data_IF_388477944673
#
_entry.id   IF_388477944673
#
_cell.length_a   1.000
_cell.length_b   1.000
_cell.length_c   1.000
_cell.angle_alpha   90.00
_cell.angle_beta   90.00
_cell.angle_gamma   90.00
#
_symmetry.space_group_name_H-M   'P 1'
#
loop_
_entity.id
_entity.type
_entity.pdbx_description
1 polymer ?
#
# COMPACT_ATOMS: atom_id res chain seq x y z
N UNK A 1 -1.53 -24.22 5.36
CA UNK A 1 -0.91 -25.69 5.32
C UNK A 1 -0.58 -26.53 3.73
N UNK A 2 -0.54 -25.39 2.75
CA UNK A 2 0.57 -25.30 1.57
C UNK A 2 2.39 -25.04 1.75
N UNK A 3 2.22 -24.46 2.76
CA UNK A 3 3.68 -24.40 3.11
C UNK A 3 4.22 -25.51 4.03
N UNK A 4 3.29 -26.54 4.35
CA UNK A 4 3.82 -28.17 5.05
C UNK A 4 3.78 -28.96 4.43
N UNK A 5 3.52 -28.85 3.04
CA UNK A 5 3.39 -29.66 2.10
C UNK A 5 4.88 -30.30 1.43
N UNK A 6 4.80 -31.06 1.25
CA UNK A 6 6.83 -31.53 0.63
C UNK A 6 6.15 -32.04 -0.79
N UNK A 7 7.39 -31.67 -1.52
CA UNK A 7 6.74 -31.43 -3.02
C UNK A 7 8.46 -32.74 -3.64
N UNK A 8 7.80 -33.45 -4.18
CA UNK A 8 8.70 -34.26 -4.42
C UNK A 8 10.20 -33.67 -5.88
N UNK A 9 11.46 -33.80 -5.47
CA UNK A 9 12.42 -33.49 -6.14
C UNK A 9 12.18 -33.66 -7.44
N UNK A 10 11.73 -34.86 -8.31
CA UNK A 10 11.20 -34.90 -9.28
C UNK A 10 9.94 -34.05 -10.27
N UNK A 11 9.12 -33.96 -9.23
CA UNK A 11 8.08 -32.90 -9.59
C UNK A 11 8.63 -31.31 -9.80
N UNK A 12 9.12 -30.76 -8.39
CA UNK A 12 9.93 -29.62 -8.67
C UNK A 12 10.55 -29.57 -9.55
N UNK A 13 11.54 -30.45 -10.02
CA UNK A 13 12.33 -30.05 -11.55
C UNK A 13 11.67 -30.32 -13.03
N UNK A 14 10.42 -31.39 -12.50
CA UNK A 14 9.45 -31.33 -14.06
C UNK A 14 8.69 -29.83 -13.87
N UNK A 15 8.43 -29.32 -13.01
CA UNK A 15 7.68 -27.42 -12.54
C UNK A 15 8.75 -26.86 -13.14
N UNK A 16 10.24 -26.79 -13.38
CA UNK A 16 11.12 -26.24 -13.36
C UNK A 16 11.33 -25.83 -14.86
N UNK A 17 11.57 -27.16 -15.58
CA UNK A 17 11.40 -27.62 -16.99
C UNK A 17 10.55 -27.35 -17.87
N UNK A 18 9.57 -27.37 -17.27
CA UNK A 18 8.29 -26.76 -18.02
C UNK A 18 8.12 -25.10 -17.78
N UNK A 19 8.59 -24.50 -16.74
CA UNK A 19 8.79 -23.28 -16.79
C UNK A 19 9.45 -22.55 -17.61
N UNK A 20 11.08 -23.17 -17.90
CA UNK A 20 12.18 -22.76 -18.77
C UNK A 20 11.80 -23.23 -20.26
N UNK A 21 11.44 -24.14 -20.73
CA UNK A 21 11.08 -24.74 -22.10
C UNK A 21 9.85 -24.98 -22.81
N UNK A 22 9.28 -24.66 -23.60
CA UNK A 22 8.25 -25.12 -24.33
C UNK A 22 8.09 -25.37 -25.69
N UNK A 23 7.04 -26.53 -25.95
CA UNK A 23 7.34 -26.93 -27.68
C UNK A 23 6.81 -25.94 -28.36
N UNK A 24 7.16 -25.89 -29.24
CA UNK A 24 6.50 -25.22 -30.17
C UNK A 24 5.45 -25.78 -31.40
N UNK A 25 4.98 -24.82 -32.29
CA UNK A 25 4.05 -25.10 -33.40
C UNK A 25 5.05 -26.70 -34.22
N UNK A 26 6.06 -26.58 -34.28
CA UNK A 26 6.52 -27.07 -34.80
C UNK A 26 7.18 -29.04 -34.13
N UNK A 27 7.31 -28.70 -32.65
CA UNK A 27 7.46 -30.14 -31.95
C UNK A 27 8.75 -29.78 -31.59
N UNK A 28 9.26 -28.98 -31.26
CA UNK A 28 10.93 -28.25 -31.21
C UNK A 28 10.73 -27.92 -29.55
N UNK A 29 11.64 -28.38 -28.64
CA UNK A 29 12.00 -27.73 -27.31
C UNK A 29 12.58 -26.18 -27.68
N UNK A 30 11.98 -25.55 -27.28
CA UNK A 30 12.63 -24.07 -27.31
C UNK A 30 12.97 -23.39 -25.80
N UNK A 31 13.39 -22.92 -25.31
CA UNK A 31 13.77 -22.32 -23.93
C UNK A 31 13.39 -20.97 -24.15
N UNK A 32 12.61 -20.52 -22.39
CA UNK A 32 12.30 -18.88 -22.68
C UNK A 32 12.99 -18.40 -22.56
N UNK A 33 13.29 -16.96 -23.16
CA UNK A 33 14.50 -16.09 -23.02
C UNK A 33 13.10 -15.11 -22.19
N UNK A 34 13.59 -15.35 -20.44
CA UNK A 34 13.01 -13.79 -19.24
C UNK A 34 13.66 -12.79 -19.78
N UNK A 35 14.97 -12.78 -19.93
CA UNK A 35 15.85 -11.55 -20.09
C UNK A 35 15.40 -10.75 -21.30
N UNK A 36 14.50 -11.40 -22.25
CA UNK A 36 13.91 -10.81 -23.32
C UNK A 36 12.06 -9.91 -22.79
N UNK A 37 11.62 -10.63 -21.27
CA UNK A 37 10.21 -10.31 -21.41
C UNK A 37 10.48 -8.86 -20.70
N UNK A 38 9.54 -7.93 -21.34
CA UNK A 38 9.34 -6.38 -20.46
C UNK A 38 8.40 -6.88 -19.26
N UNK A 39 8.24 -5.77 -18.75
CA UNK A 39 7.72 -5.62 -17.61
C UNK A 39 6.09 -5.66 -17.69
N UNK A 40 5.70 -5.18 -19.31
CA UNK A 40 4.53 -5.37 -19.54
C UNK A 40 3.94 -6.52 -19.20
N UNK A 41 4.96 -7.76 -19.94
CA UNK A 41 4.89 -8.66 -20.07
C UNK A 41 4.32 -9.64 -18.88
N UNK A 42 4.79 -9.45 -17.57
CA UNK A 42 4.61 -9.67 -16.07
C UNK A 42 3.35 -9.56 -15.95
N UNK A 43 2.83 -8.36 -16.11
CA UNK A 43 1.84 -8.24 -15.79
C UNK A 43 0.37 -8.86 -16.25
N UNK A 44 0.66 -9.31 -17.65
CA UNK A 44 -0.08 -9.93 -18.43
C UNK A 44 -0.53 -11.34 -17.83
N UNK A 45 1.16 -12.14 -17.67
CA UNK A 45 0.87 -13.15 -16.59
C UNK A 45 0.69 -13.70 -15.57
N UNK A 46 0.43 -12.57 -15.31
CA UNK A 46 0.16 -12.63 -13.22
C UNK A 46 -1.43 -12.34 -13.74
N UNK A 47 -2.35 -11.57 -14.84
CA UNK A 47 -3.40 -11.38 -14.98
C UNK A 47 -3.79 -12.98 -15.66
N UNK A 48 -3.43 -13.62 -16.43
CA UNK A 48 -3.71 -15.04 -16.44
C UNK A 48 -3.31 -16.18 -15.98
N UNK A 49 -2.66 -15.92 -14.74
CA UNK A 49 -2.71 -16.61 -13.68
C UNK A 49 -4.04 -16.45 -12.54
N UNK A 50 -4.33 -15.47 -11.98
CA UNK A 50 -5.31 -15.05 -11.27
C UNK A 50 -6.68 -15.71 -12.26
N UNK A 51 -6.41 -15.84 -13.25
CA UNK A 51 -7.99 -16.23 -14.44
C UNK A 51 -8.11 -17.84 -13.59
N UNK A 52 -7.58 -18.69 -13.58
CA UNK A 52 -7.11 -20.11 -12.78
C UNK A 52 -7.05 -20.31 -11.40
N UNK A 53 -7.99 -20.86 -11.05
CA UNK A 53 -7.99 -21.33 -9.56
C UNK A 53 -7.38 -22.72 -9.45
N UNK A 54 -6.32 -23.43 -8.86
CA UNK A 54 -6.32 -24.85 -8.34
C UNK A 54 -7.34 -25.67 -7.50
N UNK A 55 -7.47 -26.72 -8.15
CA UNK A 55 -8.66 -27.32 -6.96
C UNK A 55 -7.89 -28.62 -7.24
N UNK A 56 -8.14 -29.34 -6.08
CA UNK A 56 -8.16 -30.58 -5.68
C UNK A 56 -8.92 -31.61 -5.53
N UNK A 57 -9.24 -32.42 -6.46
CA UNK A 57 -10.47 -33.17 -5.96
C UNK A 57 -10.02 -34.65 -5.39
N UNK A 58 -10.38 -35.15 -4.27
CA UNK A 58 -10.19 -36.37 -3.26
C UNK A 58 -10.67 -37.04 -4.15
N UNK A 59 -9.99 -38.31 -4.23
CA UNK A 59 -10.55 -39.68 -4.88
C UNK A 59 -10.31 -40.61 -3.42
N UNK A 60 -10.89 -41.70 -3.33
CA UNK A 60 -11.05 -43.01 -2.73
C UNK A 60 -9.54 -43.34 -2.51
N UNK A 61 -8.71 -43.56 -3.11
CA UNK A 61 -7.21 -43.87 -3.46
C UNK A 61 -6.26 -42.84 -3.18
N UNK A 62 -5.41 -42.11 -2.67
CA UNK A 62 -4.47 -41.33 -3.59
C UNK A 62 -4.02 -41.00 -4.84
N UNK A 63 -3.57 -42.62 -5.33
CA UNK A 63 -3.94 -42.21 -7.20
C UNK A 63 -4.94 -41.95 -7.76
N UNK A 64 -6.03 -41.48 -7.20
CA UNK A 64 -7.60 -41.46 -8.11
C UNK A 64 -7.68 -39.88 -7.58
N UNK A 65 -6.58 -38.94 -7.28
CA UNK A 65 -6.69 -37.35 -6.90
C UNK A 65 -6.38 -37.03 -8.03
N UNK A 66 -7.19 -35.93 -7.98
CA UNK A 66 -7.37 -35.08 -9.55
C UNK A 66 -7.05 -34.01 -9.34
N UNK A 67 -5.89 -32.92 -9.77
CA UNK A 67 -4.82 -31.86 -9.92
C UNK A 67 -5.95 -31.21 -10.70
N UNK A 68 -6.18 -30.05 -10.63
CA UNK A 68 -6.88 -29.22 -12.10
C UNK A 68 -6.98 -27.70 -11.98
N UNK A 69 -7.07 -26.92 -13.23
CA UNK A 69 -7.40 -25.68 -13.01
C UNK A 69 -8.89 -25.43 -13.15
N UNK A 70 -9.79 -24.34 -12.74
CA UNK A 70 -10.84 -23.94 -13.02
C UNK A 70 -10.70 -22.46 -12.90
N UNK A 71 -12.10 -22.21 -13.90
CA UNK A 71 -11.78 -20.56 -14.27
C UNK A 71 -12.26 -20.02 -12.82
N UNK A 72 -11.38 -18.88 -12.49
CA UNK A 72 -11.64 -18.42 -11.12
C UNK A 72 -12.56 -16.84 -11.43
N UNK A 73 -12.63 -16.14 -10.16
CA UNK A 73 -13.09 -14.66 -10.02
C UNK A 73 -12.44 -14.05 -9.66
N UNK A 74 -11.55 -14.50 -8.92
CA UNK A 74 -10.27 -13.48 -8.42
C UNK A 74 -9.92 -12.96 -9.04
N UNK A 75 -9.60 -12.57 -10.34
CA UNK A 75 -9.31 -10.76 -11.34
C UNK A 75 -10.68 -10.59 -11.29
N UNK A 76 -11.96 -10.47 -11.26
CA UNK A 76 -13.18 -9.76 -10.98
C UNK A 76 -13.14 -8.97 -9.61
N UNK A 77 -12.80 -9.89 -8.76
CA UNK A 77 -13.00 -9.45 -7.15
C UNK A 77 -12.18 -8.82 -6.86
N UNK A 78 -10.57 -8.90 -7.11
CA UNK A 78 -9.34 -8.00 -7.43
C UNK A 78 -9.28 -6.52 -8.13
N UNK A 79 -10.02 -6.80 -9.17
CA UNK A 79 -10.18 -5.55 -10.04
C UNK A 79 -8.93 -5.42 -10.71
N UNK A 80 -7.96 -6.87 -10.66
CA UNK A 80 -6.75 -6.59 -11.79
C UNK A 80 -7.13 -6.92 -12.80
N UNK A 81 -6.73 -5.34 -13.77
CA UNK A 81 -6.52 -5.35 -15.21
C UNK A 81 -5.47 -4.29 -15.37
N UNK A 82 -4.70 -5.11 -16.85
CA UNK A 82 -3.85 -4.60 -17.04
C UNK A 82 -4.28 -3.15 -17.85
N UNK A 83 -3.42 -1.91 -17.58
CA UNK A 83 -3.82 -0.79 -18.58
C UNK A 83 -3.17 -0.67 -19.83
N UNK A 84 -3.89 -0.54 -21.04
CA UNK A 84 -3.43 -0.69 -21.72
C UNK A 84 -1.89 0.87 -22.10
N UNK A 85 -0.77 0.36 -22.72
CA UNK A 85 0.58 1.13 -22.43
C UNK A 85 0.24 2.66 -23.44
N UNK A 86 -0.80 2.20 -24.48
CA UNK A 86 -1.50 4.34 -25.19
C UNK A 86 -2.01 4.75 -23.70
N UNK A 87 -2.60 3.75 -23.19
CA UNK A 87 -3.44 4.77 -22.54
C UNK A 87 -2.49 5.55 -20.93
N UNK A 88 -1.58 4.70 -20.63
CA UNK A 88 -0.56 5.09 -19.57
C UNK A 88 0.57 6.42 -20.33
N UNK A 89 0.72 5.94 -21.31
CA UNK A 89 1.49 7.01 -21.83
C UNK A 89 0.70 8.54 -21.87
N UNK A 90 -0.69 8.44 -22.53
CA UNK A 90 -1.40 9.41 -22.76
C UNK A 90 -1.42 10.27 -21.04
N UNK A 91 -1.26 9.10 -20.18
CA UNK A 91 -1.72 9.57 -18.57
C UNK A 91 -1.06 10.41 -18.25
N UNK A 92 0.35 9.96 -18.53
CA UNK A 92 1.77 10.32 -18.26
C UNK A 92 2.03 11.75 -18.71
N UNK A 93 1.85 11.76 -20.41
CA UNK A 93 1.61 13.08 -21.05
C UNK A 93 0.97 14.10 -20.64
N UNK A 94 -0.89 14.22 -20.15
CA UNK A 94 -1.19 15.03 -19.39
C UNK A 94 -1.06 15.41 -18.35
N UNK A 95 -0.78 14.66 -17.43
CA UNK A 95 -0.78 15.19 -16.24
C UNK A 95 0.67 15.31 -15.03
N UNK A 96 1.47 13.83 -15.53
CA UNK A 96 2.99 14.41 -14.87
C UNK A 96 3.61 14.87 -15.56
N UNK A 97 3.62 15.42 -16.77
CA UNK A 97 4.61 15.96 -17.59
C UNK A 97 4.49 17.55 -16.99
N UNK A 98 3.29 18.25 -17.66
CA UNK A 98 2.78 19.49 -16.60
C UNK A 98 3.10 19.34 -15.39
N UNK A 99 3.04 18.65 -14.56
CA UNK A 99 3.95 19.14 -12.95
C UNK A 99 5.42 18.95 -13.05
N UNK A 100 5.76 17.84 -13.91
CA UNK A 100 7.79 18.02 -13.97
C UNK A 100 7.63 19.53 -14.43
N UNK A 101 7.22 20.23 -15.65
CA UNK A 101 7.64 21.21 -16.32
C UNK A 101 7.42 22.39 -15.09
N UNK A 102 6.19 22.37 -14.62
CA UNK A 102 6.05 23.45 -13.50
C UNK A 102 7.09 22.87 -12.62
N UNK A 103 6.98 22.63 -12.02
CA UNK A 103 8.60 22.27 -10.76
C UNK A 103 9.24 22.92 -10.92
N UNK A 104 10.13 22.27 -12.28
CA UNK A 104 11.52 23.05 -13.25
C UNK A 104 11.35 24.31 -13.56
N UNK A 105 10.46 24.91 -13.72
CA UNK A 105 10.12 26.63 -13.95
C UNK A 105 10.35 27.15 -12.83
N UNK A 106 10.08 26.89 -11.49
CA UNK A 106 10.60 27.54 -10.38
C UNK A 106 11.90 27.46 -9.67
N UNK A 107 13.07 27.09 -10.93
CA UNK A 107 14.33 26.79 -10.46
C UNK A 107 15.08 27.38 -11.17
N UNK A 108 16.12 28.32 -10.60
CA UNK A 108 17.03 28.53 -11.57
C UNK A 108 18.15 28.14 -12.02
N UNK A 109 18.89 27.11 -10.88
CA UNK A 109 19.76 25.84 -11.53
C UNK A 109 19.19 24.58 -11.67
N UNK A 110 20.63 23.71 -12.66
CA UNK A 110 20.14 22.33 -12.58
C UNK A 110 20.14 21.51 -11.70
N UNK A 111 20.74 21.72 -10.65
CA UNK A 111 20.91 21.24 -9.66
C UNK A 111 19.59 21.67 -8.61
N UNK A 112 18.94 22.58 -8.67
CA UNK A 112 17.54 22.83 -7.91
C UNK A 112 16.69 22.38 -9.21
N UNK A 113 16.48 22.11 -9.75
CA UNK A 113 15.45 21.52 -10.76
C UNK A 113 15.54 20.15 -10.75
N UNK A 114 16.91 19.01 -10.59
CA UNK A 114 17.03 17.76 -10.08
C UNK A 114 16.65 17.83 -8.66
N UNK A 115 17.22 18.78 -7.82
CA UNK A 115 16.59 18.43 -6.27
C UNK A 115 14.90 18.27 -6.53
N UNK A 116 14.32 19.73 -6.99
CA UNK A 116 12.68 19.78 -6.83
C UNK A 116 12.12 18.19 -7.67
N UNK A 117 12.74 17.64 -8.56
CA UNK A 117 12.11 16.43 -9.22
C UNK A 117 12.23 15.39 -8.07
N UNK A 118 13.08 15.26 -7.67
CA UNK A 118 13.40 14.78 -6.63
C UNK A 118 13.10 14.00 -5.79
N UNK A 119 12.30 15.63 -5.10
CA UNK A 119 11.02 15.49 -3.48
C UNK A 119 10.03 15.35 -4.41
N UNK A 120 9.72 15.07 -5.68
CA UNK A 120 8.59 14.97 -6.14
C UNK A 120 7.71 13.69 -5.47
N UNK A 121 6.53 13.53 -4.93
CA UNK A 121 5.89 12.30 -4.30
C UNK A 121 4.24 11.86 -5.78
N UNK A 122 4.83 10.89 -6.09
CA UNK A 122 3.80 10.78 -7.04
C UNK A 122 3.18 9.44 -6.59
N UNK A 123 1.79 8.56 -6.54
CA UNK A 123 0.97 7.20 -5.66
C UNK A 123 0.18 7.16 -6.72
N UNK A 124 0.58 6.01 -7.41
CA UNK A 124 -0.82 5.15 -7.59
C UNK A 124 -1.54 4.85 -6.96
N UNK A 125 -2.96 4.74 -6.58
CA UNK A 125 -3.72 4.58 -5.42
C UNK A 125 -4.27 3.10 -5.97
N UNK A 126 -4.50 2.33 -6.89
CA UNK A 126 -4.71 0.85 -7.31
C UNK A 126 -3.63 0.66 -8.20
N UNK A 127 -1.89 0.34 -7.77
CA UNK A 127 -1.35 0.37 -8.87
C UNK A 127 -1.41 -0.66 -9.57
N UNK A 128 -2.05 -2.14 -9.23
CA UNK A 128 -1.88 -3.61 -9.68
C UNK A 128 0.00 -3.93 -9.69
N UNK A 129 -0.01 -4.96 -11.10
CA UNK A 129 1.24 -4.51 -11.03
C UNK A 129 2.36 -3.80 -10.92
N UNK A 130 2.07 -2.43 -10.92
CA UNK A 130 2.96 -1.65 -10.95
C UNK A 130 3.58 -0.70 -12.78
N UNK A 131 2.61 -1.30 -13.36
CA UNK A 131 3.01 -0.15 -14.50
C UNK A 131 2.80 1.13 -14.60
N UNK A 132 1.44 1.70 -14.22
CA UNK A 132 1.66 3.38 -14.37
C UNK A 132 2.68 3.59 -13.31
N UNK A 133 2.86 2.59 -12.69
CA UNK A 133 4.04 3.53 -11.32
C UNK A 133 5.45 3.72 -12.17
N UNK A 134 6.07 2.49 -12.70
CA UNK A 134 6.79 2.40 -13.30
C UNK A 134 7.35 3.48 -14.66
N UNK A 135 6.22 3.63 -15.24
CA UNK A 135 5.71 4.70 -16.47
C UNK A 135 6.14 6.20 -15.57
N UNK A 136 5.82 6.26 -14.51
CA UNK A 136 6.42 7.68 -13.79
C UNK A 136 7.43 7.51 -13.09
N UNK A 137 7.84 6.19 -13.07
CA UNK A 137 9.50 6.63 -12.69
C UNK A 137 10.17 6.65 -13.81
N UNK A 138 9.89 5.86 -14.74
CA UNK A 138 10.63 6.10 -16.14
C UNK A 138 10.98 7.32 -16.63
N UNK A 139 9.09 8.42 -16.60
CA UNK A 139 9.28 9.62 -16.65
C UNK A 139 10.74 10.37 -16.22
N UNK A 140 9.94 10.69 -14.42
CA UNK A 140 10.80 11.31 -13.73
C UNK A 140 12.27 11.34 -14.36
N UNK A 141 12.96 10.10 -14.06
CA UNK A 141 14.28 9.10 -14.50
C UNK A 141 14.81 10.17 -15.29
N UNK A 142 14.15 9.47 -16.53
CA UNK A 142 14.63 11.07 -17.77
C UNK A 142 14.87 12.04 -17.81
N UNK A 143 13.88 12.82 -17.06
CA UNK A 143 14.10 14.15 -17.07
C UNK A 143 15.31 14.36 -15.88
N UNK A 144 15.39 13.55 -14.41
CA UNK A 144 17.03 13.69 -13.97
C UNK A 144 18.04 13.27 -14.52
N UNK A 145 17.90 12.51 -15.71
CA UNK A 145 18.88 12.01 -16.62
C UNK A 145 19.96 13.16 -17.15
N UNK A 146 18.37 13.04 -17.59
CA UNK A 146 18.88 14.15 -18.77
C UNK A 146 19.34 15.91 -18.36
N UNK A 147 19.17 16.22 -17.39
CA UNK A 147 19.45 17.54 -16.66
C UNK A 147 20.91 17.49 -15.94
N UNK A 148 21.02 15.90 -15.45
CA UNK A 148 22.55 15.54 -14.60
C UNK A 148 23.59 15.90 -15.90
N UNK A 149 23.46 14.90 -16.90
CA UNK A 149 23.94 14.37 -18.08
C UNK A 149 24.77 16.40 -19.69
N UNK A 150 23.46 16.78 -19.35
CA UNK A 150 23.16 17.81 -20.50
C UNK A 150 22.82 16.86 -21.76
N UNK A 151 22.48 15.74 -21.75
CA UNK A 151 22.32 14.42 -23.08
C UNK A 151 20.96 14.45 -23.21
N UNK A 152 20.08 14.74 -24.42
CA UNK A 152 18.73 14.01 -24.47
C UNK A 152 18.75 12.55 -24.87
N UNK A 153 20.13 11.80 -24.54
CA UNK A 153 20.13 10.20 -25.34
C UNK A 153 20.73 10.17 -24.11
N UNK A 154 20.67 10.14 -22.46
CA UNK A 154 21.80 9.56 -21.74
C UNK A 154 22.51 8.14 -22.09
N UNK A 155 23.52 7.90 -21.46
CA UNK A 155 23.90 6.43 -21.05
C UNK A 155 23.14 5.97 -20.19
N UNK A 156 22.68 4.41 -20.77
CA UNK A 156 21.76 3.36 -20.37
C UNK A 156 22.82 3.21 -18.10
N UNK A 157 23.62 3.63 -18.41
CA UNK A 157 24.45 3.41 -16.73
C UNK A 157 23.83 4.56 -16.08
N UNK A 158 23.68 5.74 -16.67
CA UNK A 158 23.33 7.07 -16.25
C UNK A 158 21.72 6.89 -15.68
N UNK A 159 21.05 6.54 -16.91
CA UNK A 159 19.89 6.68 -16.55
C UNK A 159 19.08 5.28 -15.60
N UNK A 160 19.74 4.52 -15.92
CA UNK A 160 19.36 3.20 -14.24
C UNK A 160 20.05 3.55 -13.38
N UNK A 161 21.03 4.46 -12.26
CA UNK A 161 21.00 5.09 -11.48
C UNK A 161 20.22 6.20 -11.39
N UNK A 162 19.32 7.40 -12.02
CA UNK A 162 18.62 8.45 -12.18
C UNK A 162 17.35 6.98 -11.26
N UNK A 163 16.73 6.24 -12.12
CA UNK A 163 16.00 5.64 -12.31
C UNK A 163 15.73 4.90 -10.66
N UNK A 164 16.80 4.14 -10.17
CA UNK A 164 16.80 3.71 -9.41
C UNK A 164 16.24 5.09 -7.98
N UNK A 165 17.33 5.97 -7.81
CA UNK A 165 16.73 6.66 -7.03
C UNK A 165 15.66 7.57 -7.02
N UNK A 166 14.74 7.39 -8.70
CA UNK A 166 13.44 8.03 -8.34
C UNK A 166 12.56 7.11 -7.92
N UNK A 167 12.71 5.54 -8.04
CA UNK A 167 12.38 4.76 -7.51
C UNK A 167 12.58 4.15 -5.97
N UNK A 168 13.38 5.22 -5.66
CA UNK A 168 13.37 5.01 -4.03
C UNK A 168 13.17 6.17 -2.85
N UNK A 169 12.72 7.42 -4.20
CA UNK A 169 12.58 8.63 -3.45
C UNK A 169 10.83 8.84 -3.79
N UNK A 170 10.41 9.18 -5.15
CA UNK A 170 9.64 9.42 -5.80
C UNK A 170 8.48 8.68 -5.88
N UNK A 171 8.80 7.23 -5.80
CA UNK A 171 7.31 6.65 -6.19
C UNK A 171 6.52 6.02 -5.11
N UNK A 172 5.21 6.21 -4.90
CA UNK A 172 4.77 5.47 -3.71
C UNK A 172 3.70 4.77 -4.83
N UNK A 173 2.51 3.28 -4.13
CA UNK A 173 1.79 2.57 -4.55
C UNK A 173 1.15 1.90 -3.21
N UNK A 174 0.01 2.10 -4.16
CA UNK A 174 -1.29 0.67 -3.22
C UNK A 174 -1.60 0.02 -4.24
N UNK A 175 -1.99 -1.31 -3.58
CA UNK A 175 -3.14 -2.30 -3.93
C UNK A 175 -3.65 -2.59 -2.76
N UNK A 176 -4.89 -3.43 -3.39
CA UNK A 176 -6.04 -3.92 -2.33
C UNK A 176 -5.56 -5.34 -2.27
N UNK A 177 -4.10 -6.25 -3.52
CA UNK A 177 -4.07 -7.10 -3.54
C UNK A 177 -2.58 -7.18 -3.41
N UNK A 178 -2.21 -8.18 -2.45
CA UNK A 178 -1.16 -8.23 -1.61
C UNK A 178 0.24 -8.47 -2.52
N UNK A 179 -0.33 -9.89 -4.10
CA UNK A 179 0.00 -10.83 -4.20
C UNK A 179 0.65 -9.35 -5.77
N UNK A 180 -0.47 -8.13 -6.32
CA UNK A 180 0.04 -7.19 -6.86
C UNK A 180 0.89 -6.45 -6.23
N UNK A 181 0.82 -5.90 -5.01
CA UNK A 181 1.77 -5.37 -4.70
C UNK A 181 3.38 -5.88 -4.41
N UNK A 182 3.26 -6.92 -4.05
CA UNK A 182 4.50 -7.79 -4.16
C UNK A 182 5.33 -8.06 -5.87
N UNK A 183 4.42 -7.96 -6.41
CA UNK A 183 4.79 -8.22 -8.22
C UNK A 183 4.90 -6.76 -8.43
N UNK A 184 4.87 -5.14 -8.33
CA UNK A 184 5.00 -3.92 -8.24
C UNK A 184 6.47 -3.93 -7.54
N UNK A 185 7.03 -4.15 -6.37
CA UNK A 185 7.96 -4.26 -6.28
C UNK A 185 9.17 -5.64 -6.93
N UNK A 186 8.87 -6.44 -7.28
CA UNK A 186 9.69 -6.94 -8.28
C UNK A 186 10.02 -6.44 -9.73
N UNK A 187 9.11 -5.50 -10.17
CA UNK A 187 8.96 -5.17 -11.20
C UNK A 187 9.82 -3.78 -10.75
N UNK A 188 9.88 -2.86 -10.36
CA UNK A 188 10.89 -1.78 -9.83
C UNK A 188 11.79 -2.04 -9.40
N UNK A 189 12.56 -3.08 -8.90
CA UNK A 189 13.31 -3.92 -8.60
C UNK A 189 14.32 -4.21 -9.81
N UNK A 190 13.71 -5.19 -10.97
CA UNK A 190 14.04 -5.43 -11.76
C UNK A 190 14.87 -4.19 -12.88
N UNK A 191 13.54 -3.14 -13.38
CA UNK A 191 13.96 -1.78 -13.21
C UNK A 191 14.74 -0.83 -13.16
N UNK A 192 14.84 -1.34 -11.65
CA UNK A 192 15.78 0.32 -11.04
C UNK A 192 16.96 -0.75 -10.41
N UNK A 193 17.27 -1.99 -11.24
CA UNK A 193 18.84 -3.12 -10.81
C UNK A 193 20.18 -1.82 -11.39
N UNK A 194 20.77 -2.03 -11.09
CA UNK A 194 22.23 -1.42 -10.63
C UNK A 194 23.29 -2.42 -9.99
N UNK A 195 23.98 -2.77 -11.06
CA UNK A 195 25.42 -3.76 -10.37
C UNK A 195 26.09 -3.09 -9.43
N UNK A 196 26.45 -3.90 -8.34
CA UNK A 196 26.99 -3.39 -7.30
C UNK A 196 26.32 -2.83 -6.34
N UNK A 197 24.98 -2.65 -6.25
CA UNK A 197 23.83 -2.05 -5.33
C UNK A 197 22.90 -3.39 -4.72
N UNK A 198 22.20 -3.10 -3.66
CA UNK A 198 21.62 -4.01 -2.89
C UNK A 198 20.14 -3.53 -4.05
N UNK A 199 19.18 -4.81 -3.83
CA UNK A 199 18.06 -3.86 -3.80
C UNK A 199 17.29 -3.29 -3.49
N UNK A 200 16.70 -1.99 -3.58
CA UNK A 200 16.33 -1.08 -2.93
C UNK A 200 14.77 -1.26 -2.11
N UNK A 201 14.75 -0.19 -1.07
CA UNK A 201 13.88 -0.56 0.21
C UNK A 201 13.05 0.03 -0.41
N UNK A 202 11.51 -1.25 -0.69
CA UNK A 202 10.30 -0.41 -1.16
C UNK A 202 9.11 -0.55 -0.33
N UNK A 203 9.23 -1.02 0.94
CA UNK A 203 8.05 -1.40 1.60
C UNK A 203 7.37 -0.63 2.03
N UNK A 204 8.16 0.58 2.52
CA UNK A 204 7.75 2.07 3.22
C UNK A 204 6.48 2.83 2.00
N UNK A 205 7.09 2.39 0.87
CA UNK A 205 6.62 3.05 -0.25
C UNK A 205 5.41 2.62 -1.00
N UNK A 206 5.56 1.22 -1.23
CA UNK A 206 4.43 0.05 -1.95
C UNK A 206 3.94 -0.38 -0.64
N UNK A 207 2.69 -0.19 -0.71
CA UNK A 207 1.75 -0.88 0.47
C UNK A 207 0.52 -1.37 -0.15
N UNK A 208 -0.29 -2.58 0.80
CA UNK A 208 -1.30 -3.39 0.56
C UNK A 208 -2.03 -2.58 1.43
N UNK A 209 -3.26 -2.66 0.58
CA UNK A 209 -4.66 -1.23 1.90
C UNK A 209 -5.46 -1.17 0.34
N UNK A 210 -6.75 -0.93 1.44
CA UNK A 210 -7.63 -0.05 0.34
C UNK A 210 -7.82 1.23 0.00
N UNK A 211 -7.13 1.91 -1.00
CA UNK A 211 -7.39 3.38 -0.95
C UNK A 211 -8.53 4.09 -0.93
N UNK A 212 -9.71 3.48 -0.74
CA UNK A 212 -10.65 3.88 -0.88
C UNK A 212 -11.33 4.40 0.38
N UNK A 213 -10.86 3.31 1.16
CA UNK A 213 -11.16 3.03 2.81
C UNK A 213 -10.15 3.53 3.77
N UNK A 214 -10.77 4.71 4.54
CA UNK A 214 -9.87 4.84 5.34
C UNK A 214 -9.29 6.43 6.29
N UNK A 215 -8.25 6.53 6.71
CA UNK A 215 -8.33 7.95 7.25
C UNK A 215 -7.29 8.75 6.18
N UNK A 216 -7.98 9.74 5.63
CA UNK A 216 -7.15 10.33 4.10
C UNK A 216 -6.31 11.25 5.03
N UNK A 217 -6.86 12.03 5.92
CA UNK A 217 -5.82 13.15 7.21
C UNK A 217 -6.81 12.82 8.46
N UNK A 218 -5.34 13.41 9.29
CA UNK A 218 -5.38 12.94 10.73
C UNK A 218 -6.44 13.88 11.37
N UNK A 219 -6.65 14.82 10.59
CA UNK A 219 -7.53 15.92 10.90
C UNK A 219 -8.98 15.37 11.40
N UNK A 220 -9.37 14.47 10.30
CA UNK A 220 -10.57 13.94 10.48
C UNK A 220 -10.48 12.63 11.41
N UNK A 221 -9.52 12.79 12.32
CA UNK A 221 -9.86 11.54 13.72
C UNK A 221 -10.05 13.01 14.88
N UNK A 222 -9.81 13.68 14.63
CA UNK A 222 -9.84 14.99 15.60
C UNK A 222 -11.12 15.65 15.68
N UNK A 223 -11.64 15.61 14.26
CA UNK A 223 -13.46 16.25 14.15
C UNK A 223 -13.80 15.04 14.42
N UNK A 224 -13.50 13.73 14.81
CA UNK A 224 -14.73 12.73 15.23
C UNK A 224 -15.43 12.01 13.99
N UNK A 225 -16.39 10.72 14.55
CA UNK A 225 -16.82 10.39 13.58
C UNK A 225 -18.02 10.98 13.44
N UNK A 226 -18.43 11.39 12.27
CA UNK A 226 -19.59 11.87 11.48
C UNK A 226 -21.06 11.16 11.96
N UNK A 227 -21.50 11.87 12.13
CA UNK A 227 -23.34 11.55 12.43
C UNK A 227 -23.87 10.53 11.65
N UNK A 228 -23.65 10.42 10.30
CA UNK A 228 -24.11 9.90 9.15
C UNK A 228 -23.06 8.85 9.00
N UNK A 229 -22.24 8.21 9.50
CA UNK A 229 -21.36 6.91 9.54
C UNK A 229 -22.01 5.94 10.38
N UNK A 230 -23.11 6.57 11.76
CA UNK A 230 -23.48 5.78 12.42
C UNK A 230 -24.48 5.07 12.32
N UNK A 231 -24.71 3.31 12.28
CA UNK A 231 -25.60 3.21 11.82
C UNK A 231 -26.29 2.10 13.49
N UNK A 232 -27.35 1.65 13.47
CA UNK A 232 -27.88 0.93 14.16
C UNK A 232 -28.90 0.32 14.27
N UNK A 233 -29.61 -0.82 14.95
CA UNK A 233 -30.52 -2.26 14.56
C UNK A 233 -31.99 -1.45 14.60
N UNK A 234 -32.37 -0.39 15.58
CA UNK A 234 -33.55 0.48 16.00
C UNK A 234 -32.58 1.80 16.02
N UNK A 235 -34.24 2.54 15.78
CA UNK A 235 -33.86 4.12 15.90
C UNK A 235 -33.75 4.80 17.47
N UNK A 236 -33.76 4.22 18.41
CA UNK A 236 -33.76 4.63 19.57
C UNK A 236 -31.83 4.42 19.64
N UNK A 237 -31.76 3.31 19.54
CA UNK A 237 -30.22 2.96 20.14
C UNK A 237 -29.60 3.79 18.68
N UNK A 238 -29.95 4.34 17.44
CA UNK A 238 -29.39 4.93 17.07
C UNK A 238 -29.05 6.48 17.06
N UNK A 239 -30.61 7.38 17.85
CA UNK A 239 -30.70 8.14 18.71
C UNK A 239 -29.29 8.28 20.16
N UNK A 240 -29.68 7.24 20.29
CA UNK A 240 -28.91 7.09 22.04
C UNK A 240 -27.03 7.34 21.50
N UNK A 241 -26.86 6.94 20.53
CA UNK A 241 -25.45 6.35 20.10
C UNK A 241 -25.25 7.78 19.15
N UNK A 242 -25.99 8.66 18.33
CA UNK A 242 -25.29 9.96 17.80
C UNK A 242 -25.40 10.92 19.13
N UNK A 243 -26.50 10.90 20.34
CA UNK A 243 -26.56 11.88 21.14
C UNK A 243 -25.06 11.73 22.20
N UNK A 244 -24.52 10.12 22.55
CA UNK A 244 -23.05 10.17 22.61
C UNK A 244 -22.14 10.78 21.57
N UNK A 245 -22.15 10.44 20.86
CA UNK A 245 -21.28 10.96 19.66
C UNK A 245 -20.81 12.33 19.86
N UNK A 246 -22.03 13.43 19.64
CA UNK A 246 -22.24 14.29 19.63
C UNK A 246 -21.76 15.29 21.18
N UNK A 247 -21.79 14.62 22.13
CA UNK A 247 -21.61 15.03 23.27
C UNK A 247 -20.04 14.41 23.50
N UNK A 248 -19.19 13.03 23.28
CA UNK A 248 -17.93 13.25 22.77
C UNK A 248 -17.17 14.38 21.62
N UNK A 249 -17.30 14.05 20.81
CA UNK A 249 -17.18 15.34 19.79
C UNK A 249 -17.14 16.71 20.21
N UNK A 250 -18.40 17.70 21.40
CA UNK A 250 -18.09 18.62 21.97
C UNK A 250 -17.28 18.70 23.38
N UNK A 251 -16.85 17.53 23.80
CA UNK A 251 -15.84 17.30 24.96
C UNK A 251 -14.49 17.77 24.24
N UNK A 252 -14.41 16.95 23.29
CA UNK A 252 -12.91 17.40 22.78
C UNK A 252 -12.66 18.11 21.71
N UNK A 253 -13.73 19.31 21.17
CA UNK A 253 -13.75 21.12 20.52
C UNK A 253 -14.13 21.54 21.82
N UNK A 254 -14.58 21.21 23.18
CA UNK A 254 -14.23 22.16 24.17
C UNK A 254 -13.60 22.56 24.99
N UNK A 255 -12.07 21.86 24.94
CA UNK A 255 -10.64 21.90 25.70
C UNK A 255 -10.12 22.54 24.29
N UNK A 256 -10.51 23.32 23.47
CA UNK A 256 -9.45 24.18 22.42
C UNK A 256 -9.10 25.06 22.95
N UNK A 257 -8.56 25.31 24.42
CA UNK A 257 -7.83 26.30 24.49
C UNK A 257 -6.09 26.37 24.28
N UNK A 258 -5.76 24.90 23.69
CA UNK A 258 -4.52 24.28 23.56
C UNK A 258 -4.69 23.57 22.05
N UNK A 259 -4.01 23.62 20.89
CA UNK A 259 -3.72 22.48 20.06
C UNK A 259 -4.59 21.04 20.67
N UNK A 260 -5.50 20.51 20.03
CA UNK A 260 -6.23 19.26 19.86
C UNK A 260 -4.84 18.20 20.62
N UNK A 261 -5.01 17.75 21.12
CA UNK A 261 -4.62 16.57 22.17
C UNK A 261 -4.81 15.43 22.06
N UNK A 262 -4.61 14.39 21.55
CA UNK A 262 -5.17 12.89 21.68
C UNK A 262 -4.70 13.25 22.68
N UNK A 263 -5.65 12.68 23.52
CA UNK A 263 -5.66 12.27 25.14
C UNK A 263 -5.80 10.45 25.21
N UNK A 264 -4.81 9.95 24.74
CA UNK A 264 -4.62 8.67 25.08
C UNK A 264 -4.45 8.56 26.51
N UNK A 265 -5.32 8.43 27.42
CA UNK A 265 -5.24 7.82 28.91
C UNK A 265 -4.58 6.37 28.42
N UNK A 266 -2.90 6.84 28.91
CA UNK A 266 -1.63 6.39 28.55
C UNK A 266 -1.89 4.80 29.63
N UNK A 267 -1.67 4.07 29.27
CA UNK A 267 -1.19 2.86 29.94
C UNK A 267 0.23 2.63 30.21
N UNK A 268 0.51 3.48 29.00
CA UNK A 268 2.63 3.67 29.30
C UNK A 268 2.82 4.94 29.72
N UNK A 269 2.72 6.27 30.42
CA UNK A 269 2.95 6.96 30.70
C UNK A 269 3.37 8.22 29.81
N UNK A 270 2.44 8.29 28.55
CA UNK A 270 3.19 9.44 27.13
C UNK A 270 1.94 10.60 26.84
N UNK A 271 2.96 11.54 27.88
CA UNK A 271 1.73 12.91 27.71
C UNK A 271 1.06 13.26 26.77
N UNK A 272 0.22 14.08 26.59
CA UNK A 272 -0.67 14.33 25.68
C UNK A 272 0.14 15.06 24.50
N UNK A 273 0.07 14.73 23.18
CA UNK A 273 0.71 14.84 22.10
C UNK A 273 -0.23 15.34 21.33
N UNK A 274 0.02 16.29 20.69
CA UNK A 274 -0.53 16.97 19.41
C UNK A 274 0.12 16.27 18.34
N UNK A 275 -1.31 16.31 17.41
CA UNK A 275 -0.56 15.37 15.68
C UNK A 275 1.12 16.24 14.99
N UNK A 276 1.44 17.19 15.56
CA UNK A 276 2.25 17.63 15.27
C UNK A 276 3.63 17.78 15.53
N UNK A 277 3.05 17.16 17.53
CA UNK A 277 4.79 16.19 18.20
C UNK A 277 4.36 14.97 17.91
N UNK A 278 3.64 14.32 17.19
CA UNK A 278 3.84 12.51 17.04
C UNK A 278 5.39 12.74 15.80
N UNK A 279 5.76 13.87 15.58
CA UNK A 279 7.07 13.75 14.64
C UNK A 279 7.05 12.32 13.43
N UNK A 280 5.91 12.01 13.17
CA UNK A 280 6.09 10.73 12.44
C UNK A 280 6.47 11.12 10.88
N UNK A 281 6.04 12.55 10.76
CA UNK A 281 6.20 12.90 9.18
C UNK A 281 7.62 12.86 9.17
N UNK A 282 8.48 13.52 10.15
CA UNK A 282 9.71 13.93 10.23
C UNK A 282 10.59 12.59 10.26
N UNK A 283 9.95 11.57 11.12
CA UNK A 283 10.69 10.47 11.23
C UNK A 283 10.71 9.43 10.05
N UNK A 284 9.52 9.30 8.85
CA UNK A 284 9.47 9.13 7.76
C UNK A 284 10.21 9.61 6.80
N UNK A 285 10.05 10.60 6.81
CA UNK A 285 11.27 11.99 6.06
C UNK A 285 12.42 11.75 5.95
N UNK A 286 12.83 11.50 7.39
CA UNK A 286 14.64 10.65 7.92
C UNK A 286 14.54 9.56 7.00
N UNK A 287 13.97 8.28 7.49
CA UNK A 287 13.83 7.33 6.86
C UNK A 287 14.17 7.54 5.13
N UNK A 288 13.01 8.07 4.48
CA UNK A 288 13.35 8.33 3.11
C UNK A 288 14.77 8.71 2.89
N UNK A 289 15.41 9.50 3.01
CA UNK A 289 16.57 10.23 2.91
C UNK A 289 17.77 9.29 3.32
N UNK A 290 17.48 8.25 3.78
CA UNK A 290 18.73 7.48 4.35
C UNK A 290 19.23 6.46 3.03
N UNK A 291 20.45 6.75 3.09
CA UNK A 291 21.05 5.69 1.16
C UNK A 291 20.96 4.35 1.73
N UNK A 292 20.86 3.83 0.70
CA UNK A 292 21.28 2.26 0.36
C UNK A 292 21.43 2.11 -0.62
N UNK A 293 23.02 2.33 -0.86
CA UNK A 293 24.20 2.06 -2.07
C UNK A 293 24.84 0.96 -1.52
N UNK A 294 25.21 0.49 -0.04
CA UNK A 294 25.24 -0.79 0.11
C UNK A 294 24.50 -1.68 0.77
N UNK A 295 24.69 -2.72 1.43
CA UNK A 295 23.84 -3.79 1.86
C UNK A 295 23.39 -3.65 3.13
N UNK A 296 24.41 -2.79 3.95
CA UNK A 296 24.62 -2.56 5.46
C UNK A 296 24.03 -1.21 5.41
N UNK A 297 23.66 -0.14 4.85
CA UNK A 297 22.98 0.92 4.60
C UNK A 297 21.54 0.57 4.26
N UNK A 298 21.19 -0.13 3.15
CA UNK A 298 19.60 -0.75 3.16
C UNK A 298 19.11 -1.28 4.63
N UNK A 299 19.68 -3.07 4.74
CA UNK A 299 19.62 -3.14 6.35
C UNK A 299 19.20 -2.23 7.71
N UNK A 300 19.87 -1.29 7.47
CA UNK A 300 19.71 -0.14 8.42
C UNK A 300 18.48 0.71 8.28
N UNK A 301 18.25 1.14 6.93
CA UNK A 301 17.26 1.30 6.58
C UNK A 301 15.35 0.84 6.84
N UNK A 302 16.26 -0.58 6.63
CA UNK A 302 14.79 -1.51 7.11
C UNK A 302 14.77 -1.62 8.32
N UNK A 303 15.49 -1.51 9.15
CA UNK A 303 15.37 -1.89 11.07
C UNK A 303 15.01 -0.88 10.98
N UNK A 304 15.16 0.87 10.64
CA UNK A 304 14.29 1.78 11.17
C UNK A 304 12.98 1.97 10.61
N UNK A 305 12.37 1.84 10.06
CA UNK A 305 11.41 1.32 9.26
C UNK A 305 10.54 -0.02 10.28
N UNK A 306 11.25 -0.71 10.12
CA UNK A 306 10.65 -1.80 11.10
C UNK A 306 10.50 -1.64 12.79
N UNK A 307 11.11 -0.75 13.49
CA UNK A 307 11.48 0.14 14.46
C UNK A 307 10.24 1.20 14.58
N UNK A 308 9.60 2.10 13.79
CA UNK A 308 9.18 2.89 13.56
C UNK A 308 7.58 2.36 13.55
N UNK A 309 7.29 1.37 12.44
CA UNK A 309 6.15 0.80 12.68
C UNK A 309 5.83 -0.52 14.00
N UNK A 310 6.58 -0.69 14.59
CA UNK A 310 6.31 -1.69 16.03
C UNK A 310 6.13 -0.30 16.93
N UNK A 311 6.16 0.34 16.92
CA UNK A 311 6.57 1.85 17.73
C UNK A 311 4.81 2.12 18.47
N UNK A 312 4.54 1.92 19.64
CA UNK A 312 3.27 2.23 20.34
C UNK A 312 2.24 3.23 19.64
N UNK A 313 3.26 4.40 19.39
CA UNK A 313 2.61 5.34 18.99
C UNK A 313 1.71 5.04 17.19
N UNK A 314 2.62 4.62 16.41
CA UNK A 314 2.30 4.02 14.76
C UNK A 314 1.00 3.25 15.49
N UNK A 315 1.19 1.78 16.35
CA UNK A 315 0.04 1.35 16.83
C UNK A 315 -1.52 1.64 16.94
N UNK A 316 -1.19 2.27 18.70
CA UNK A 316 -2.33 3.89 18.22
C UNK A 316 -3.27 4.11 17.68
N UNK A 317 -2.47 4.70 16.46
CA UNK A 317 -2.92 5.72 14.94
C UNK A 317 -3.69 4.87 14.42
N UNK A 318 -2.30 3.46 14.02
CA UNK A 318 -2.96 2.77 13.46
C UNK A 318 -4.56 2.29 13.82
N UNK A 319 -4.67 2.14 15.06
CA UNK A 319 -6.02 1.64 15.95
C UNK A 319 -7.50 2.64 15.72
N UNK A 320 -6.85 3.70 16.12
CA UNK A 320 -8.04 4.92 15.83
C UNK A 320 -8.50 5.16 14.38
N UNK A 321 -7.66 4.73 13.18
CA UNK A 321 -7.49 4.90 11.63
C UNK A 321 -8.94 3.69 11.97
N UNK A 322 -8.59 2.28 12.07
CA UNK A 322 -8.86 1.47 11.92
C UNK A 322 -10.59 1.55 12.39
N UNK A 323 -10.59 1.65 14.00
CA UNK A 323 -11.95 2.29 14.35
C UNK A 323 -12.94 2.57 14.01
N UNK A 324 -12.08 4.47 13.49
CA UNK A 324 -12.77 5.19 12.60
C UNK A 324 -13.22 5.08 11.01
N UNK A 325 -12.84 3.66 10.50
CA UNK A 325 -12.78 3.37 9.48
C UNK A 325 -14.42 2.55 9.62
N UNK A 326 -13.92 1.65 10.66
CA UNK A 326 -15.01 0.52 11.20
C UNK A 326 -16.70 0.89 11.38
N UNK A 327 -16.53 2.22 11.58
CA UNK A 327 -17.82 3.03 12.42
C UNK A 327 -18.97 3.10 11.04
N UNK A 328 -18.18 3.16 9.91
CA UNK A 328 -18.99 3.44 8.63
C UNK A 328 -19.50 1.69 8.03
N UNK A 329 -19.15 0.79 9.00
CA UNK A 329 -19.69 -0.66 8.25
C UNK A 329 -20.22 -1.21 9.54
N UNK A 330 -20.22 -1.09 10.59
CA UNK A 330 -21.21 -1.30 11.54
C UNK A 330 -22.13 -1.02 11.94
N UNK A 331 -22.95 -1.68 12.30
CA UNK A 331 -24.50 -1.34 12.40
C UNK A 331 -24.75 -2.06 14.36
N UNK A 332 -24.41 -0.88 15.13
CA UNK A 332 -24.49 -0.99 16.27
C UNK A 332 -25.65 -1.87 16.82
N UNK A 333 -25.64 -2.67 18.11
CA UNK A 333 -26.91 -3.34 18.20
C UNK A 333 -27.21 -2.66 19.87
N UNK A 334 -28.39 -2.94 20.04
CA UNK A 334 -28.95 -2.82 21.47
C UNK A 334 -28.60 -3.23 22.37
N UNK A 335 -27.73 -4.62 22.64
CA UNK A 335 -26.78 -4.88 23.94
C UNK A 335 -25.30 -4.62 24.01
N UNK A 336 -24.94 -4.02 22.78
CA UNK A 336 -23.24 -3.47 22.36
C UNK A 336 -23.58 -2.37 23.53
N UNK A 337 -24.58 -1.52 23.71
CA UNK A 337 -25.10 0.02 24.14
C UNK A 337 -25.22 0.67 25.69
N UNK A 338 -26.28 -0.46 25.91
CA UNK A 338 -27.23 -0.92 26.81
C UNK A 338 -26.42 -1.91 27.78
N UNK A 339 -26.24 -1.76 29.26
CA UNK A 339 -26.11 -2.50 30.37
C UNK A 339 -27.33 -3.26 30.43
N UNK A 340 -26.63 -4.75 30.56
CA UNK A 340 -27.90 -5.89 30.90
C UNK A 340 -28.07 -5.68 32.59
N UNK A 341 -28.68 -5.23 32.79
CA UNK A 341 -29.29 -4.75 34.07
C UNK A 341 -30.35 -5.94 34.60
N UNK A 342 -30.61 -6.81 34.13
CA UNK A 342 -31.59 -7.86 34.23
C UNK A 342 -33.49 -7.38 34.48
N UNK A 343 -33.58 -6.09 34.09
CA UNK A 343 -34.66 -5.31 33.91
C UNK A 343 -35.51 -4.80 32.86
N UNK A 344 -36.43 -4.04 32.80
CA UNK A 344 -37.21 -3.28 32.04
C UNK A 344 -36.13 -2.10 31.23
N UNK A 345 -35.35 -1.51 32.49
CA UNK A 345 -34.87 0.07 32.02
C UNK A 345 -33.24 -0.13 31.67
N UNK A 346 -33.66 0.32 30.36
CA UNK A 346 -32.16 0.65 29.52
C UNK A 346 -31.10 1.46 30.17
N UNK A 347 -29.82 0.97 30.67
CA UNK A 347 -29.25 2.02 31.28
C UNK A 347 -28.15 1.82 30.13
N UNK A 348 -27.55 3.27 29.50
CA UNK A 348 -26.86 3.35 28.54
C UNK A 348 -25.13 3.26 29.14
N UNK A 349 -24.33 2.26 28.59
CA UNK A 349 -23.32 1.46 28.77
C UNK A 349 -21.91 2.80 27.90
N UNK A 350 -21.75 3.58 29.45
CA UNK A 350 -20.63 4.41 29.12
C UNK A 350 -19.05 5.00 28.75
N UNK A 351 -18.91 3.00 29.05
CA UNK A 351 -17.98 1.86 28.57
C UNK A 351 -18.30 1.46 27.18
N UNK A 352 -19.16 1.11 26.37
CA UNK A 352 -19.29 0.72 25.42
C UNK A 352 -18.30 0.60 24.58
N UNK A 353 -17.76 -0.39 23.91
CA UNK A 353 -16.65 -0.64 22.92
C UNK A 353 -17.06 -0.27 21.44
N UNK A 354 -18.42 0.26 21.74
CA UNK A 354 -18.51 0.45 19.86
C UNK A 354 -18.26 2.04 19.33
N UNK A 355 -18.00 1.43 17.79
CA UNK A 355 -17.28 2.30 16.72
C UNK A 355 -18.01 4.18 16.80
N UNK A 356 -17.99 4.91 17.85
CA UNK A 356 -18.11 6.35 18.09
C UNK A 356 -16.66 6.91 18.20
N UNK A 357 -16.90 8.16 18.29
CA UNK A 357 -15.59 9.48 18.53
C UNK A 357 -14.81 9.34 19.53
N UNK A 358 -15.53 8.76 20.69
CA UNK A 358 -14.87 8.74 22.06
C UNK A 358 -13.74 7.28 21.96
N UNK A 359 -14.74 6.18 21.15
CA UNK A 359 -13.19 4.68 21.19
C UNK A 359 -12.09 5.35 19.82
N UNK A 360 -12.27 6.09 18.54
CA UNK A 360 -11.52 6.40 18.33
C UNK A 360 -10.04 7.15 18.99
N UNK A 361 -10.83 8.05 19.96
CA UNK A 361 -10.13 9.17 20.89
C UNK A 361 -9.10 8.40 22.01
#
# INVERSE_FOLDING_TARGET
>A
WLKQCQVSNRDLLAAFAALNEFTDERQQRVKINYSSLDVEEFGSVYEGILEMRPFVQPGVAASDWLFGFVGGLDRQSTSSYYTRPDLVQNLIKTTLEPVIKDKMANCATTEEKVKALLNMKVCDAASGSGHIVLAMARTIAWYVCTLRTGEDNPASLDYRQALREVISRCVYAVDYNPDAVELCKVVLWIEGYCAGKPLSFLDHHIRCGNSVLGVSDLQMLIDGVPDKALTAEDKDTLKALKKLNQEAVKAVNGNTGNEPTFGFENPFGIEEMSIAQIGLADKIRFINHLPEDTLEQEIVKQLRWQELMASARVDCLRRACDIYAYAFYHTVKADELYKDNGGTDKELDLEAEVPYTKTVM
#
